data_IF_597827703070
#
_entry.id   IF_597827703070
#
_cell.length_a   1.000
_cell.length_b   1.000
_cell.length_c   1.000
_cell.angle_alpha   90.00
_cell.angle_beta   90.00
_cell.angle_gamma   90.00
#
_symmetry.space_group_name_H-M   'P 1'
#
loop_
_entity.id
_entity.type
_entity.pdbx_description
1 polymer ?
#
# COMPACT_ATOMS: atom_id res chain seq x y z
N UNK A 1 -16.10 -2.94 18.24
CA UNK A 1 -15.96 -1.91 18.66
C UNK A 1 -14.80 -0.76 18.45
N UNK A 2 -15.26 0.21 17.11
CA UNK A 2 -14.20 0.86 17.19
C UNK A 2 -14.25 2.20 17.49
N UNK A 3 -12.10 2.03 17.81
CA UNK A 3 -11.86 2.63 18.66
C UNK A 3 -11.64 4.32 17.77
N UNK A 4 -12.78 4.94 18.12
CA UNK A 4 -12.22 6.50 17.56
C UNK A 4 -10.78 6.72 18.27
N UNK A 5 -10.00 6.87 18.02
CA UNK A 5 -8.48 7.11 18.28
C UNK A 5 -9.04 8.78 17.82
N UNK A 6 -8.37 9.46 18.67
CA UNK A 6 -8.75 10.87 18.84
C UNK A 6 -7.78 11.31 17.71
N UNK A 7 -7.86 11.65 16.58
CA UNK A 7 -7.92 12.32 15.72
C UNK A 7 -6.96 13.73 15.51
N UNK A 8 -7.15 14.34 16.77
CA UNK A 8 -7.32 15.60 17.61
C UNK A 8 -5.30 15.47 17.73
N UNK A 9 -4.80 17.04 16.70
CA UNK A 9 -3.37 16.56 17.12
C UNK A 9 -3.19 18.10 17.57
N UNK A 10 -2.35 19.00 18.48
CA UNK A 10 -1.85 19.66 18.50
C UNK A 10 -0.40 19.94 17.87
N UNK A 11 -0.54 20.55 16.94
CA UNK A 11 0.72 21.13 16.33
C UNK A 11 1.46 22.46 16.74
N UNK A 12 2.70 22.69 16.20
CA UNK A 12 3.00 23.89 16.90
C UNK A 12 3.68 24.65 16.05
N UNK A 13 3.45 25.43 15.23
CA UNK A 13 4.05 26.53 14.38
C UNK A 13 5.35 26.25 14.48
N UNK A 14 6.05 26.14 13.10
CA UNK A 14 8.05 26.56 13.45
C UNK A 14 8.33 27.60 12.04
N UNK A 15 9.77 28.34 12.97
CA UNK A 15 9.93 29.14 12.52
C UNK A 15 11.28 29.20 12.29
N UNK A 16 12.12 28.26 12.83
CA UNK A 16 13.54 27.26 12.63
C UNK A 16 13.64 26.53 12.15
N UNK A 17 14.28 26.40 10.55
CA UNK A 17 14.60 24.98 9.78
C UNK A 17 15.96 25.03 9.78
N UNK A 18 16.42 24.20 9.05
CA UNK A 18 17.44 23.38 9.17
C UNK A 18 17.66 21.86 9.89
N UNK A 19 19.32 21.69 9.28
CA UNK A 19 19.31 20.08 9.73
C UNK A 19 19.46 19.89 11.37
N UNK A 20 19.93 20.80 12.13
CA UNK A 20 20.57 21.08 13.46
C UNK A 20 18.86 21.07 14.36
N UNK A 21 18.07 21.95 13.48
CA UNK A 21 16.76 22.23 14.60
C UNK A 21 15.94 20.97 14.36
N UNK A 22 16.10 20.03 13.19
CA UNK A 22 15.13 18.78 12.77
C UNK A 22 15.80 17.54 13.82
N UNK A 23 17.02 17.83 13.94
CA UNK A 23 17.79 16.49 14.93
C UNK A 23 17.18 16.86 16.34
N UNK A 24 17.25 18.27 17.02
CA UNK A 24 17.01 18.57 18.25
C UNK A 24 15.08 18.32 18.53
N UNK A 25 14.24 18.74 17.42
CA UNK A 25 12.93 18.10 17.45
C UNK A 25 12.57 16.88 18.05
N UNK A 26 13.66 16.25 16.76
CA UNK A 26 13.26 14.33 17.35
C UNK A 26 14.12 13.84 17.97
N UNK A 27 14.98 14.56 18.81
CA UNK A 27 15.45 14.12 20.23
C UNK A 27 14.13 14.79 21.52
N UNK A 28 13.32 15.39 21.28
CA UNK A 28 12.38 16.17 22.00
C UNK A 28 11.17 15.61 21.71
N UNK A 29 11.11 14.68 20.87
CA UNK A 29 9.88 13.47 20.77
C UNK A 29 9.00 14.00 20.02
N UNK A 30 9.32 15.16 18.99
CA UNK A 30 8.47 15.76 18.15
C UNK A 30 8.89 15.98 16.69
N UNK A 31 7.97 15.36 15.78
CA UNK A 31 8.15 14.88 14.79
C UNK A 31 7.92 16.27 13.76
N UNK A 32 8.81 16.67 12.75
CA UNK A 32 8.92 18.04 11.93
C UNK A 32 7.85 17.49 10.77
N UNK A 33 6.76 17.91 10.30
CA UNK A 33 5.79 17.94 9.06
C UNK A 33 5.72 19.29 8.44
N UNK A 34 5.11 18.88 7.00
CA UNK A 34 4.80 20.27 6.79
C UNK A 34 3.18 20.26 6.15
N UNK A 35 2.60 21.06 6.04
CA UNK A 35 1.38 21.31 5.19
C UNK A 35 1.43 21.85 4.21
N UNK A 36 0.92 21.55 3.34
CA UNK A 36 0.76 22.43 1.96
C UNK A 36 -0.88 22.06 0.90
N UNK A 37 -1.32 22.87 0.45
CA UNK A 37 -2.37 22.70 -0.42
C UNK A 37 -3.37 23.88 -0.76
N UNK A 38 -4.26 23.64 -1.45
CA UNK A 38 -4.89 25.01 -2.45
C UNK A 38 -4.23 26.08 -2.25
N UNK A 39 -2.99 25.94 -2.90
CA UNK A 39 -2.16 27.22 -3.58
C UNK A 39 -1.38 28.14 -2.38
N UNK A 40 -1.85 27.71 -1.24
CA UNK A 40 -1.36 28.26 0.42
C UNK A 40 -0.42 28.12 0.38
N UNK A 41 0.62 29.29 1.04
CA UNK A 41 2.14 29.32 1.28
C UNK A 41 2.75 27.89 2.26
N UNK A 42 3.24 26.83 2.13
CA UNK A 42 2.77 25.73 2.78
C UNK A 42 3.78 26.01 4.57
N UNK A 43 3.30 25.51 5.40
CA UNK A 43 3.02 25.90 6.79
C UNK A 43 4.29 24.61 7.26
N UNK A 44 4.94 24.91 7.81
CA UNK A 44 6.15 24.29 8.80
C UNK A 44 5.61 24.04 10.05
N UNK A 45 5.16 22.65 11.04
CA UNK A 45 4.82 22.36 11.81
C UNK A 45 5.46 21.30 13.20
N UNK A 46 5.66 21.09 13.97
CA UNK A 46 6.13 20.31 14.77
C UNK A 46 4.74 19.32 15.60
N UNK A 47 4.69 17.98 15.65
CA UNK A 47 3.87 17.25 15.84
C UNK A 47 4.13 16.10 16.91
N UNK A 48 3.63 16.05 18.04
CA UNK A 48 3.77 15.21 19.17
C UNK A 48 4.15 13.89 18.40
N UNK A 49 5.36 13.82 18.61
CA UNK A 49 5.90 12.20 18.07
C UNK A 49 5.04 10.33 18.43
N UNK A 50 4.70 10.43 19.71
CA UNK A 50 3.74 9.24 20.18
C UNK A 50 2.69 9.11 19.78
N UNK A 51 1.94 10.42 19.68
CA UNK A 51 0.31 10.44 19.16
C UNK A 51 0.53 10.30 18.02
N UNK A 52 1.21 11.14 17.55
CA UNK A 52 1.24 10.89 15.45
C UNK A 52 1.85 9.83 15.41
N UNK A 53 3.06 8.94 15.94
CA UNK A 53 3.20 7.71 15.15
C UNK A 53 1.98 6.42 15.61
N UNK A 54 1.74 6.62 16.45
CA UNK A 54 0.09 5.68 16.29
C UNK A 54 -1.23 5.67 15.20
N UNK A 55 -1.33 6.99 15.06
CA UNK A 55 -2.34 7.44 14.27
C UNK A 55 -1.77 7.14 12.74
N UNK A 56 -0.61 7.56 12.77
CA UNK A 56 0.31 7.21 11.17
C UNK A 56 0.07 5.75 10.60
N UNK A 57 -0.27 4.66 11.71
CA UNK A 57 0.00 3.68 10.97
C UNK A 57 -0.76 3.10 9.98
N UNK A 58 -1.85 3.65 9.80
CA UNK A 58 -2.86 3.55 8.89
C UNK A 58 -2.40 4.54 7.81
N UNK A 59 -2.72 3.86 7.04
CA UNK A 59 -2.52 4.26 5.05
C UNK A 59 -3.73 5.59 5.77
N UNK A 60 -3.15 6.88 4.77
CA UNK A 60 -4.01 7.62 4.04
C UNK A 60 -4.85 7.77 5.82
N UNK A 61 -4.13 8.77 6.55
CA UNK A 61 -4.52 9.05 7.54
C UNK A 61 -4.98 10.21 7.89
N UNK A 62 -6.63 10.77 8.32
CA UNK A 62 -6.81 12.20 8.11
C UNK A 62 -6.82 12.50 9.66
N UNK A 63 -6.24 13.71 9.52
CA UNK A 63 -5.83 14.27 11.21
C UNK A 63 -6.60 15.84 11.25
N UNK A 64 -6.65 16.02 12.74
CA UNK A 64 -7.32 17.57 12.87
C UNK A 64 -6.07 18.23 13.82
N UNK A 65 -5.81 18.87 13.16
CA UNK A 65 -4.64 19.64 13.42
C UNK A 65 -5.30 20.83 14.45
N UNK A 66 -4.73 21.06 15.85
CA UNK A 66 -4.64 22.23 16.23
C UNK A 66 -3.52 22.90 16.14
N UNK A 67 -3.56 24.05 15.46
CA UNK A 67 -2.60 25.29 15.02
C UNK A 67 -2.91 26.57 15.34
N UNK A 68 -1.71 26.93 16.52
CA UNK A 68 -2.30 28.60 16.91
C UNK A 68 -4.37 28.97 17.09
N UNK A 69 -4.48 28.06 17.75
CA UNK A 69 -5.86 27.47 18.13
C UNK A 69 -6.78 27.36 16.97
N UNK A 70 -6.25 27.58 15.89
CA UNK A 70 -7.47 26.76 14.41
C UNK A 70 -7.03 25.80 14.53
N UNK A 71 -8.45 25.09 14.07
CA UNK A 71 -8.65 23.65 13.75
C UNK A 71 -8.89 23.32 12.22
N UNK A 72 -8.07 22.67 11.64
CA UNK A 72 -7.06 22.25 10.09
C UNK A 72 -7.13 20.99 9.84
N UNK A 73 -8.06 20.25 8.99
CA UNK A 73 -8.02 18.87 8.37
C UNK A 73 -6.99 18.88 7.93
N UNK A 74 -6.18 17.47 8.04
CA UNK A 74 -5.13 17.20 7.19
C UNK A 74 -4.50 15.91 6.58
N UNK A 75 -4.56 15.56 5.92
CA UNK A 75 -4.26 14.19 4.99
C UNK A 75 -3.03 13.87 5.21
N UNK A 76 -2.72 12.34 5.52
CA UNK A 76 -0.89 11.88 5.65
C UNK A 76 -1.57 11.44 4.18
N UNK A 77 -0.21 12.21 3.36
CA UNK A 77 0.41 12.11 2.30
C UNK A 77 1.13 10.81 1.84
N UNK A 78 2.73 11.55 3.40
CA UNK A 78 4.00 10.65 2.68
C UNK A 78 4.63 10.98 4.21
N UNK A 79 5.25 9.28 4.44
CA UNK A 79 5.97 9.17 5.79
C UNK A 79 7.20 8.64 5.80
N UNK A 80 8.00 9.40 6.08
CA UNK A 80 9.50 9.25 6.34
C UNK A 80 9.93 8.66 7.28
N UNK A 81 10.08 7.62 7.27
CA UNK A 81 10.62 6.44 8.20
C UNK A 81 12.09 6.31 8.11
N UNK A 82 12.94 6.01 9.23
CA UNK A 82 14.06 5.54 9.33
C UNK A 82 13.70 4.04 9.62
N UNK A 83 14.21 3.36 8.64
CA UNK A 83 14.37 1.66 8.27
C UNK A 83 15.10 1.13 9.67
N UNK A 84 16.10 1.33 9.85
CA UNK A 84 17.37 0.57 11.14
C UNK A 84 16.73 1.37 12.60
N UNK A 85 16.11 2.83 13.20
CA UNK A 85 16.01 3.51 14.17
C UNK A 85 14.18 3.38 14.55
N UNK A 86 13.44 2.64 13.33
CA UNK A 86 12.04 2.95 13.41
C UNK A 86 11.08 4.18 13.60
N UNK A 87 12.31 5.17 13.37
CA UNK A 87 11.72 6.54 13.42
C UNK A 87 11.16 7.01 12.69
N UNK A 88 9.72 8.16 12.80
CA UNK A 88 9.41 8.97 11.84
C UNK A 88 10.00 10.25 11.52
N UNK A 89 10.60 10.52 10.58
CA UNK A 89 11.47 11.38 10.23
C UNK A 89 11.20 12.40 10.07
N UNK A 90 10.00 12.70 8.85
CA UNK A 90 9.10 13.88 8.40
C UNK A 90 8.05 12.95 7.99
N UNK A 91 6.99 13.80 7.65
CA UNK A 91 5.57 13.72 7.44
C UNK A 91 5.13 14.81 6.73
N UNK A 92 4.26 14.41 5.60
CA UNK A 92 3.65 15.06 4.58
C UNK A 92 2.40 15.58 4.70
N UNK A 93 1.76 16.64 5.00
CA UNK A 93 0.29 16.41 5.14
C UNK A 93 -0.22 17.63 4.18
N UNK A 94 -1.45 17.01 3.85
CA UNK A 94 -2.25 17.52 2.75
C UNK A 94 -3.05 18.81 3.67
N UNK A 95 -3.82 19.51 3.14
CA UNK A 95 -4.44 20.08 3.84
C UNK A 95 -5.93 19.69 3.18
N UNK A 96 -6.90 19.27 3.23
CA UNK A 96 -8.17 19.17 3.10
C UNK A 96 -9.27 20.03 3.53
N UNK A 97 -10.42 20.09 3.16
CA UNK A 97 -11.80 20.39 3.39
C UNK A 97 -12.69 19.15 3.38
N UNK A 98 -13.93 18.82 3.98
CA UNK A 98 -14.54 18.13 3.98
C UNK A 98 -15.32 17.96 3.10
N UNK A 99 -15.68 17.06 2.33
CA UNK A 99 -16.62 16.72 1.14
C UNK A 99 -15.50 16.87 -0.13
N UNK A 100 -14.28 17.72 -0.26
CA UNK A 100 -13.44 17.35 -1.38
C UNK A 100 -13.21 16.17 -1.40
N UNK A 101 -12.74 16.20 -3.14
CA UNK A 101 -12.32 15.17 -3.46
C UNK A 101 -11.14 14.94 -3.66
N UNK A 102 -10.02 14.00 -3.29
CA UNK A 102 -8.63 13.60 -3.20
C UNK A 102 -8.23 12.50 -3.55
N UNK A 103 -6.97 12.76 -4.44
CA UNK A 103 -6.00 11.70 -5.19
C UNK A 103 -5.45 11.58 -3.45
N UNK A 104 -6.04 9.79 -3.41
CA UNK A 104 -4.84 8.92 -2.40
C UNK A 104 -4.43 7.73 -3.01
N UNK A 105 -3.05 7.40 -2.74
CA UNK A 105 -2.52 6.14 -3.39
C UNK A 105 -3.11 5.14 -1.94
N UNK A 106 -4.02 4.22 -2.28
CA UNK A 106 -4.44 2.85 -1.55
C UNK A 106 -3.98 1.58 -1.50
N UNK A 107 -2.92 0.92 -0.47
CA UNK A 107 -2.41 -0.46 -0.48
C UNK A 107 -3.60 -1.60 -1.01
N UNK A 108 -2.91 -2.54 -1.59
CA UNK A 108 -3.93 -3.66 -2.15
C UNK A 108 -3.50 -4.25 -0.85
N UNK A 109 -4.66 -5.33 -0.59
CA UNK A 109 -4.13 -6.39 0.25
C UNK A 109 -4.82 -7.92 -0.15
N UNK A 110 -4.16 -8.45 -0.73
CA UNK A 110 -4.60 -9.61 -1.42
C UNK A 110 -5.65 -10.74 -0.68
N UNK A 111 -6.51 -10.66 -0.62
CA UNK A 111 -7.33 -12.22 0.31
C UNK A 111 -7.57 -13.34 -0.70
N UNK A 112 -7.12 -14.79 -0.10
CA UNK A 112 -8.02 -16.04 -0.07
C UNK A 112 -6.53 -16.92 -0.55
N UNK A 113 -6.87 -17.56 -1.04
CA UNK A 113 -5.55 -19.05 -1.36
C UNK A 113 -5.88 -19.46 -2.44
N UNK A 114 -4.74 -19.16 -3.72
CA UNK A 114 -4.83 -19.36 -4.72
C UNK A 114 -4.71 -21.11 -5.14
N UNK A 115 -4.89 -21.40 -6.25
CA UNK A 115 -4.95 -22.89 -7.10
C UNK A 115 -3.69 -23.66 -6.12
N UNK A 116 -3.68 -24.81 -5.45
CA UNK A 116 -2.61 -25.55 -4.82
C UNK A 116 -1.61 -25.39 -5.96
N UNK A 117 -0.33 -25.20 -5.84
CA UNK A 117 1.26 -25.40 -6.45
C UNK A 117 1.45 -23.79 -7.42
N UNK A 118 0.47 -22.80 -6.76
CA UNK A 118 0.25 -21.88 -7.46
C UNK A 118 0.95 -20.38 -6.49
N UNK A 119 1.97 -19.37 -6.98
CA UNK A 119 2.72 -18.35 -5.96
C UNK A 119 1.46 -16.94 -6.47
N UNK A 120 1.13 -16.28 -5.81
CA UNK A 120 0.48 -14.49 -6.32
C UNK A 120 1.42 -13.60 -5.86
N UNK A 121 2.03 -13.53 -7.60
CA UNK A 121 2.83 -11.84 -7.45
C UNK A 121 2.06 -10.63 -7.38
N UNK A 122 2.52 -9.88 -6.42
CA UNK A 122 1.71 -8.35 -6.63
C UNK A 122 3.05 -7.70 -7.43
N UNK A 123 2.19 -6.85 -8.54
CA UNK A 123 3.22 -6.25 -9.47
C UNK A 123 3.11 -5.11 -8.80
N UNK A 124 1.54 -4.54 -8.12
CA UNK A 124 1.09 -3.20 -7.94
C UNK A 124 1.16 -3.35 -6.53
N UNK A 125 1.83 -2.59 -5.56
CA UNK A 125 1.51 -2.92 -4.16
C UNK A 125 0.22 -1.49 -3.65
N UNK A 126 0.01 -0.71 -4.67
CA UNK A 126 -0.67 0.82 -4.61
C UNK A 126 -1.62 0.85 -5.26
N UNK A 127 -3.05 1.39 -5.01
CA UNK A 127 -3.35 1.76 -6.19
C UNK A 127 -4.04 3.57 -5.91
N UNK A 128 -4.01 4.36 -7.11
CA UNK A 128 -4.14 5.96 -7.29
C UNK A 128 -6.09 5.85 -7.14
N UNK A 129 -6.88 6.37 -6.20
CA UNK A 129 -7.64 6.60 -6.03
C UNK A 129 -8.05 7.67 -6.01
N UNK A 130 -9.53 8.30 -6.66
CA UNK A 130 -10.39 9.97 -6.33
C UNK A 130 -11.16 9.27 -5.25
N UNK A 131 -11.14 10.09 -4.12
CA UNK A 131 -11.78 9.53 -2.93
C UNK A 131 -12.73 10.73 -2.23
N UNK A 132 -13.48 10.74 -1.61
CA UNK A 132 -14.03 11.88 -0.52
C UNK A 132 -13.14 12.07 0.54
N UNK A 133 -12.82 13.39 1.09
CA UNK A 133 -11.31 12.90 2.10
C UNK A 133 -11.84 12.57 3.45
N UNK A 134 -13.08 12.51 3.70
CA UNK A 134 -13.98 11.92 4.90
C UNK A 134 -13.88 10.86 4.72
N UNK A 135 -13.43 9.69 3.61
CA UNK A 135 -14.10 8.34 3.32
C UNK A 135 -12.79 7.52 2.68
N UNK A 136 -11.86 7.91 3.20
CA UNK A 136 -10.99 7.07 2.23
C UNK A 136 -10.46 5.58 3.14
N UNK A 137 -11.09 4.68 2.35
CA UNK A 137 -10.20 3.19 2.33
C UNK A 137 -9.19 3.14 2.99
N UNK A 138 -9.01 2.13 3.89
CA UNK A 138 -7.79 1.85 4.34
C UNK A 138 -7.03 0.84 3.25
N UNK A 139 -7.67 0.08 2.45
CA UNK A 139 -6.93 -0.57 1.78
C UNK A 139 -8.21 -1.31 0.39
N UNK A 140 -7.82 -1.49 -0.24
CA UNK A 140 -8.45 -2.38 -1.58
C UNK A 140 -8.29 -3.89 -1.63
N UNK A 141 -9.46 -4.65 -1.33
CA UNK A 141 -8.98 -6.00 -1.08
C UNK A 141 -8.89 -6.81 -2.68
N UNK A 142 -8.32 -7.58 -2.90
CA UNK A 142 -8.36 -8.53 -4.26
C UNK A 142 -8.60 -9.57 -3.83
N UNK A 143 -9.74 -10.85 -4.43
CA UNK A 143 -10.04 -11.81 -4.16
C UNK A 143 -8.99 -13.09 -4.81
N UNK A 144 -8.05 -13.51 -4.24
CA UNK A 144 -7.53 -14.79 -5.06
C UNK A 144 -7.94 -16.25 -5.29
N UNK A 145 -9.40 -16.66 -4.26
CA UNK A 145 -9.24 -17.75 -4.26
C UNK A 145 -9.83 -18.92 -5.18
N UNK A 146 -8.80 -19.91 -5.24
CA UNK A 146 -8.97 -20.72 -6.36
C UNK A 146 -8.86 -20.00 -7.90
N UNK A 147 -8.07 -19.07 -7.73
CA UNK A 147 -7.51 -18.70 -9.36
C UNK A 147 -7.10 -19.38 -9.76
N UNK A 148 -6.38 -19.73 -10.87
CA UNK A 148 -5.87 -20.84 -11.54
C UNK A 148 -4.75 -19.87 -12.16
N UNK A 149 -3.58 -20.43 -12.81
CA UNK A 149 -2.11 -20.35 -13.26
C UNK A 149 -2.52 -19.76 -14.46
N UNK A 150 -1.84 -18.11 -14.66
CA UNK A 150 -2.09 -17.93 -15.83
C UNK A 150 -3.21 -16.09 -15.54
N UNK A 151 -3.77 -16.42 -14.48
CA UNK A 151 -4.75 -15.62 -14.21
C UNK A 151 -4.06 -14.04 -13.92
N UNK A 152 -4.68 -13.21 -14.72
CA UNK A 152 -4.07 -11.60 -14.52
C UNK A 152 -5.19 -11.03 -13.85
N UNK A 153 -5.07 -10.24 -12.46
CA UNK A 153 -6.25 -9.36 -12.39
C UNK A 153 -5.10 -7.61 -12.46
N UNK A 154 -5.75 -6.67 -13.04
CA UNK A 154 -5.87 -5.62 -13.54
C UNK A 154 -6.71 -4.49 -12.35
N UNK A 155 -6.16 -3.16 -13.00
CA UNK A 155 -6.74 -2.70 -11.74
C UNK A 155 -8.23 -1.96 -12.10
N UNK A 156 -8.89 -2.40 -13.23
CA UNK A 156 -10.09 -1.87 -13.47
C UNK A 156 -10.89 -3.54 -12.63
N UNK A 157 -10.73 -4.47 -12.91
CA UNK A 157 -11.26 -5.59 -11.99
C UNK A 157 -11.51 -5.54 -10.17
N UNK A 158 -10.55 -4.31 -9.87
CA UNK A 158 -10.75 -4.21 -8.18
C UNK A 158 -12.43 -3.72 -7.96
N UNK A 159 -12.58 -3.74 -7.11
CA UNK A 159 -13.95 -4.12 -6.09
C UNK A 159 -13.48 -2.46 -5.41
N UNK A 160 -13.87 -1.53 -6.03
CA UNK A 160 -14.16 -0.30 -5.64
C UNK A 160 -15.42 -0.06 -3.91
N UNK A 161 -14.89 0.73 -3.34
CA UNK A 161 -15.81 0.99 -2.56
C UNK A 161 -16.56 1.99 -2.65
N UNK A 162 -18.19 2.50 -1.94
CA UNK A 162 -18.58 3.46 -3.08
C UNK A 162 -18.17 4.72 -2.83
N UNK A 163 -17.90 5.98 -3.58
CA UNK A 163 -17.83 7.03 -4.06
C UNK A 163 -16.24 7.11 -4.26
N UNK A 164 -15.59 6.05 -4.58
CA UNK A 164 -14.30 5.50 -4.85
C UNK A 164 -14.29 5.36 -6.53
N UNK A 165 -13.12 6.70 -7.21
CA UNK A 165 -13.20 6.75 -8.57
C UNK A 165 -11.62 6.26 -9.09
N UNK A 166 -11.79 5.33 -9.89
CA UNK A 166 -10.19 4.49 -10.27
C UNK A 166 -9.20 6.24 -11.27
N UNK A 167 -8.33 6.19 -10.75
CA UNK A 167 -7.11 6.86 -11.12
C UNK A 167 -6.04 6.77 -12.06
N UNK A 168 -5.36 5.17 -11.15
CA UNK A 168 -5.16 4.72 -12.22
C UNK A 168 -5.16 3.82 -13.59
N UNK A 169 -4.39 3.80 -14.69
CA UNK A 169 -5.01 3.44 -15.76
C UNK A 169 -5.39 1.75 -15.58
N UNK A 170 -6.91 1.69 -16.35
CA UNK A 170 -7.32 0.55 -16.01
C UNK A 170 -6.75 -0.98 -16.17
N UNK A 171 -5.63 -0.95 -17.27
CA UNK A 171 -4.37 -1.86 -17.73
C UNK A 171 -3.50 -2.55 -16.98
N UNK A 172 -3.18 -1.15 -15.70
CA UNK A 172 -2.37 -1.92 -15.20
C UNK A 172 -2.80 -2.90 -14.73
N UNK A 173 -1.65 -3.74 -14.55
CA UNK A 173 -1.36 -5.33 -13.45
C UNK A 173 -1.22 -5.05 -11.78
N UNK A 174 -2.01 -5.58 -11.38
CA UNK A 174 -2.14 -5.50 -10.09
C UNK A 174 -1.80 -7.42 -9.25
N UNK A 175 -2.28 -7.76 -9.56
CA UNK A 175 -1.96 -9.62 -9.25
C UNK A 175 -1.91 -10.20 -10.66
N UNK A 176 -0.57 -11.33 -10.38
CA UNK A 176 -0.47 -12.06 -11.57
C UNK A 176 -0.30 -13.77 -10.64
N UNK A 177 -0.76 -14.67 -11.32
CA UNK A 177 -0.99 -15.91 -10.54
C UNK A 177 -0.15 -16.58 -11.35
N UNK A 178 1.27 -16.90 -10.99
CA UNK A 178 2.33 -18.20 -11.80
C UNK A 178 2.62 -19.40 -10.92
N UNK A 179 3.04 -20.53 -12.19
CA UNK A 179 3.65 -21.39 -11.23
C UNK A 179 5.41 -21.14 -10.26
N UNK A 180 5.54 -21.44 -9.59
CA UNK A 180 7.36 -21.23 -8.94
C UNK A 180 8.09 -22.20 -10.37
N UNK A 181 8.91 -21.22 -10.80
CA UNK A 181 9.85 -21.78 -11.70
C UNK A 181 11.07 -23.39 -10.99
N UNK A 182 10.57 -23.19 -9.80
CA UNK A 182 10.86 -24.37 -9.10
C UNK A 182 9.93 -26.31 -9.26
N UNK A 183 8.70 -25.86 -9.48
CA UNK A 183 7.52 -26.56 -9.81
C UNK A 183 7.60 -26.99 -11.53
N UNK A 184 8.09 -25.95 -12.08
CA UNK A 184 8.08 -26.50 -13.35
C UNK A 184 9.42 -27.13 -13.98
N UNK A 185 10.24 -26.85 -13.00
CA UNK A 185 11.77 -27.79 -13.37
C UNK A 185 11.63 -29.75 -12.96
N UNK A 186 10.60 -29.58 -11.87
CA UNK A 186 10.16 -30.95 -11.08
C UNK A 186 9.09 -31.56 -12.42
N UNK A 187 8.23 -30.66 -12.81
CA UNK A 187 7.28 -31.49 -14.35
C UNK A 187 7.86 -31.57 -15.50
N UNK A 188 8.78 -31.05 -15.73
CA UNK A 188 9.16 -31.15 -16.93
C UNK A 188 10.37 -32.42 -16.70
N UNK A 189 10.89 -32.76 -15.30
CA UNK A 189 11.73 -33.84 -15.50
C UNK A 189 10.96 -35.07 -15.25
N UNK A 190 9.69 -34.81 -14.76
CA UNK A 190 8.35 -36.59 -15.01
C UNK A 190 8.18 -36.70 -16.36
N UNK A 191 7.84 -35.52 -16.93
CA UNK A 191 7.13 -35.54 -18.31
C UNK A 191 8.21 -36.04 -19.43
N UNK A 192 9.20 -35.70 -18.86
CA UNK A 192 10.64 -36.34 -19.96
C UNK A 192 11.02 -37.83 -19.56
N UNK A 193 10.93 -38.23 -17.87
CA UNK A 193 10.96 -39.44 -18.01
C UNK A 193 9.49 -40.50 -18.04
N UNK A 194 8.15 -39.98 -18.15
CA UNK A 194 7.46 -40.69 -18.68
C UNK A 194 7.14 -40.95 -20.41
N UNK A 195 8.04 -39.99 -21.08
CA UNK A 195 8.38 -40.37 -22.27
C UNK A 195 9.97 -40.77 -22.44
N UNK A 196 10.56 -41.18 -21.73
CA UNK A 196 11.90 -42.13 -22.40
C UNK A 196 11.29 -43.32 -21.69
N UNK A 197 10.32 -43.89 -20.84
CA UNK A 197 9.92 -45.01 -20.23
C UNK A 197 8.92 -45.31 -21.50
N UNK A 198 7.85 -44.67 -21.62
CA UNK A 198 7.07 -44.61 -23.11
C UNK A 198 7.71 -45.47 -24.35
N UNK A 199 9.04 -44.79 -24.42
CA UNK A 199 9.95 -45.45 -25.86
C UNK A 199 10.38 -46.04 -25.65
N UNK A 200 11.20 -46.83 -24.80
CA UNK A 200 11.78 -48.15 -24.07
C UNK A 200 10.87 -49.17 -24.16
N UNK A 201 9.70 -49.05 -24.04
CA UNK A 201 8.11 -49.81 -23.88
C UNK A 201 7.89 -50.21 -25.15
N UNK A 202 7.90 -49.15 -26.28
CA UNK A 202 7.67 -49.59 -27.87
C UNK A 202 8.69 -49.96 -28.42
N UNK A 203 9.88 -50.02 -28.10
CA UNK A 203 10.91 -50.52 -28.52
C UNK A 203 11.39 -52.05 -28.04
N UNK A 204 10.65 -52.20 -27.17
CA UNK A 204 10.95 -53.78 -26.49
C UNK A 204 9.58 -54.32 -27.36
N UNK A 205 8.39 -53.73 -27.66
CA UNK A 205 7.56 -54.17 -28.05
C UNK A 205 7.75 -54.42 -30.11
N UNK A 206 8.73 -54.46 -30.51
CA UNK A 206 8.79 -54.74 -31.64
C UNK A 206 9.97 -55.94 -32.08
N UNK A 207 11.21 -55.73 -30.81
CA UNK A 207 12.15 -56.95 -30.93
C UNK A 207 10.97 -57.94 -30.61
N UNK A 208 9.83 -58.06 -30.20
CA UNK A 208 9.68 -59.59 -29.55
C UNK A 208 8.17 -60.39 -31.09
N UNK A 209 8.66 -59.38 -32.11
CA UNK A 209 7.75 -60.07 -33.47
C UNK A 209 9.23 -60.38 -34.50
#
# INVERSE_FOLDING_TARGET
MSTEIDSKVIAEARENFGKGFARRLRAAGKIPAVLYGHGTTPVHVALPGHQVSLLVRRANALLELQIDGKEQLALVKDVQKDPVHQIIEHIDLLVVKKGEKIQVDVPVLVEGEPFPGTIVNLDSTTVSLEVEATHIPQHVVVDVEGLEEGTHITAADLTLPKGASLVTDGEVLIVAISVPAATMAEVDEIEAADEAVAEEQAEAAEESE
#
